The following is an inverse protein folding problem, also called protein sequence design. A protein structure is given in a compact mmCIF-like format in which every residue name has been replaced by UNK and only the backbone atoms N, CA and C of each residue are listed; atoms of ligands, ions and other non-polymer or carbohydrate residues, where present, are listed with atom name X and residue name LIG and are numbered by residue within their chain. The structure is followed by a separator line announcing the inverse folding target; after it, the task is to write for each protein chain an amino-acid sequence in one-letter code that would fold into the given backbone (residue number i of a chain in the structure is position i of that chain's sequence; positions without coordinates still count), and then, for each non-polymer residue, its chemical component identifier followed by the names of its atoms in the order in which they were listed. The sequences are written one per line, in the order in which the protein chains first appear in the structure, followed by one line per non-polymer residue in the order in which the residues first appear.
data_IF_018167790881
#
_entry.id   IF_018167790881
#
_cell.length_a   1.000
_cell.length_b   1.000
_cell.length_c   1.000
_cell.angle_alpha   90.00
_cell.angle_beta   90.00
_cell.angle_gamma   90.00
#
_symmetry.space_group_name_H-M   'P 1'
#
loop_
_entity.id
_entity.type
_entity.pdbx_description
1 polymer ?
#
# COMPACT_ATOMS: atom_id res chain seq x y z
N UNK A 1 -30.16 6.22 9.38
CA UNK A 1 -28.84 5.42 8.94
C UNK A 1 -29.31 6.25 7.18
N UNK A 2 -28.56 6.24 6.48
CA UNK A 2 -28.71 6.66 5.22
C UNK A 2 -29.56 5.24 4.22
N UNK A 3 -30.04 5.76 3.88
CA UNK A 3 -30.85 4.54 2.62
C UNK A 3 -29.40 4.04 1.37
N UNK A 4 -29.80 2.79 1.50
CA UNK A 4 -28.47 1.85 0.74
C UNK A 4 -29.36 2.01 -0.81
N UNK A 5 -28.04 2.61 -2.03
CA UNK A 5 -28.32 2.76 -3.70
C UNK A 5 -29.08 1.52 -4.01
N UNK A 6 -29.61 1.66 -5.12
CA UNK A 6 -29.69 -0.02 -5.48
C UNK A 6 -28.97 -1.32 -6.12
N UNK A 7 -27.63 -0.16 -6.27
CA UNK A 7 -26.42 -0.85 -6.44
C UNK A 7 -25.67 -1.68 -5.51
N UNK A 8 -25.79 -0.62 -4.41
CA UNK A 8 -25.20 -1.05 -3.16
C UNK A 8 -25.95 -2.33 -2.29
N UNK A 9 -27.47 -2.50 -2.80
CA UNK A 9 -28.54 -3.43 -1.82
C UNK A 9 -28.01 -4.68 -2.57
N UNK A 10 -27.97 -4.40 -4.37
CA UNK A 10 -27.58 -5.77 -5.41
C UNK A 10 -26.42 -6.51 -4.92
N UNK A 11 -25.07 -5.70 -4.64
CA UNK A 11 -23.93 -5.79 -3.90
C UNK A 11 -24.29 -6.23 -2.58
N UNK A 12 -24.50 -6.40 -2.06
CA UNK A 12 -25.00 -6.61 -0.66
C UNK A 12 -25.72 -8.32 -0.58
N UNK A 13 -26.70 -8.43 -1.07
CA UNK A 13 -27.42 -9.15 -1.22
C UNK A 13 -26.38 -10.42 -1.84
N UNK A 14 -25.66 -10.52 -2.70
CA UNK A 14 -24.30 -11.17 -3.33
C UNK A 14 -23.63 -11.99 -2.08
N UNK A 15 -23.01 -11.28 -1.25
CA UNK A 15 -22.64 -11.94 0.19
C UNK A 15 -23.45 -11.78 1.26
N UNK A 16 -22.96 -13.53 1.26
CA UNK A 16 -23.82 -14.09 2.79
C UNK A 16 -23.42 -13.10 3.87
N UNK A 17 -24.14 -13.00 4.99
CA UNK A 17 -24.13 -12.04 5.80
C UNK A 17 -23.34 -12.84 6.89
N UNK A 18 -22.23 -12.53 7.80
CA UNK A 18 -21.47 -13.69 8.73
C UNK A 18 -21.21 -14.97 8.03
N UNK A 19 -20.76 -15.01 7.09
CA UNK A 19 -20.01 -16.05 6.14
C UNK A 19 -18.59 -15.92 6.31
N UNK A 20 -17.69 -16.42 6.66
CA UNK A 20 -16.17 -16.51 6.09
C UNK A 20 -15.90 -16.91 4.91
N UNK A 21 -15.52 -16.26 4.22
CA UNK A 21 -14.95 -16.43 2.86
C UNK A 21 -13.52 -17.10 2.34
N UNK A 22 -13.45 -18.16 1.70
CA UNK A 22 -11.74 -18.49 1.65
C UNK A 22 -11.42 -17.36 0.49
N UNK A 23 -9.82 -17.27 0.85
CA UNK A 23 -9.52 -16.12 -0.03
C UNK A 23 -9.49 -16.25 -1.95
N UNK A 24 -9.80 -17.43 -2.05
CA UNK A 24 -9.70 -17.81 -3.67
C UNK A 24 -11.27 -17.78 -3.95
N UNK A 25 -12.25 -18.04 -2.95
CA UNK A 25 -14.07 -17.50 -3.61
C UNK A 25 -13.91 -16.46 -3.45
N UNK A 26 -13.70 -15.44 -2.48
CA UNK A 26 -13.66 -13.77 -2.00
C UNK A 26 -13.24 -13.40 -3.69
N UNK A 27 -11.67 -13.81 -3.67
CA UNK A 27 -10.91 -12.57 -4.93
C UNK A 27 -12.26 -13.09 -6.26
N UNK A 28 -12.79 -14.58 -6.47
CA UNK A 28 -13.67 -14.17 -7.63
C UNK A 28 -15.22 -13.55 -7.18
N UNK A 29 -15.33 -13.57 -5.88
CA UNK A 29 -16.67 -12.78 -5.36
C UNK A 29 -16.78 -11.62 -5.71
N UNK A 30 -15.35 -10.92 -5.67
CA UNK A 30 -14.64 -9.43 -5.74
C UNK A 30 -14.95 -8.96 -7.01
N UNK A 31 -15.13 -9.91 -8.15
CA UNK A 31 -15.18 -9.34 -9.19
C UNK A 31 -17.04 -8.89 -9.79
N UNK A 32 -17.89 -10.10 -8.92
CA UNK A 32 -19.10 -9.97 -9.32
C UNK A 32 -19.67 -9.17 -8.06
N UNK A 33 -19.04 -8.83 -7.44
CA UNK A 33 -19.87 -7.83 -6.53
C UNK A 33 -19.43 -5.80 -7.13
N UNK A 34 -18.34 -6.20 -7.87
CA UNK A 34 -17.74 -4.64 -8.47
C UNK A 34 -19.21 -4.14 -9.31
N UNK A 35 -19.61 -2.74 -8.73
CA UNK A 35 -20.52 -2.25 -9.24
C UNK A 35 -20.12 -0.72 -10.46
N UNK A 36 -19.32 -0.02 -10.14
CA UNK A 36 -19.06 0.74 -10.47
C UNK A 36 -18.66 0.44 -11.82
N UNK A 37 -18.48 2.05 -13.05
CA UNK A 37 -18.16 2.10 -14.31
C UNK A 37 -16.42 2.21 -14.49
N UNK A 38 -15.81 2.39 -13.72
CA UNK A 38 -14.59 2.39 -13.51
C UNK A 38 -13.71 0.99 -13.02
N UNK A 39 -12.31 1.18 -13.51
CA UNK A 39 -11.22 0.03 -12.98
C UNK A 39 -11.34 0.54 -11.25
N UNK A 40 -11.65 -0.57 -10.42
CA UNK A 40 -11.78 -0.04 -8.86
C UNK A 40 -10.30 -0.36 -8.05
N UNK A 41 -9.81 -0.17 -7.57
CA UNK A 41 -8.89 -0.61 -6.35
C UNK A 41 -9.76 -1.35 -5.88
N UNK A 42 -8.59 -2.45 -5.60
CA UNK A 42 -9.02 -3.70 -4.49
C UNK A 42 -8.31 -3.10 -3.46
N UNK A 43 -8.35 -3.31 -2.36
CA UNK A 43 -7.80 -2.99 -1.06
C UNK A 43 -8.31 -4.18 0.15
N UNK A 44 -7.03 -4.54 0.58
CA UNK A 44 -7.16 -5.64 2.10
C UNK A 44 -7.19 -4.71 3.10
N UNK A 45 -7.84 -4.87 4.22
CA UNK A 45 -8.01 -4.76 5.51
C UNK A 45 -7.76 -5.40 6.27
N UNK A 46 -6.86 -5.46 6.79
CA UNK A 46 -6.06 -6.59 8.10
C UNK A 46 -5.58 -6.28 9.35
N UNK A 47 -7.39 -6.78 10.28
CA UNK A 47 -6.94 -5.89 11.84
C UNK A 47 -6.45 -7.10 12.54
N UNK A 48 -5.03 -6.37 13.26
CA UNK A 48 -3.95 -7.07 14.30
C UNK A 48 -4.61 -7.27 15.48
N UNK A 49 -3.66 -8.31 16.32
CA UNK A 49 -3.55 -7.78 17.47
C UNK A 49 -2.87 -7.34 18.40
N UNK A 50 -2.43 -5.96 18.21
CA UNK A 50 -1.29 -5.26 18.75
C UNK A 50 -1.61 -3.93 18.72
N UNK A 51 -1.03 -3.00 20.09
CA UNK A 51 -1.34 -2.24 20.60
C UNK A 51 -0.84 -0.92 19.58
N UNK A 52 -0.83 -0.67 18.87
CA UNK A 52 0.09 0.87 18.48
C UNK A 52 0.46 1.98 19.03
N UNK A 53 0.78 1.71 19.85
CA UNK A 53 0.47 2.82 20.91
C UNK A 53 1.65 2.44 21.50
N UNK A 54 2.06 1.37 21.50
CA UNK A 54 3.58 0.90 22.07
C UNK A 54 4.07 0.74 20.46
N UNK A 55 5.59 1.18 21.15
CA UNK A 55 6.50 1.38 20.35
C UNK A 55 6.95 0.20 19.45
N UNK A 56 6.96 -0.81 20.48
CA UNK A 56 7.66 -2.13 20.68
C UNK A 56 6.28 -3.09 19.53
N UNK A 57 5.10 -2.86 19.21
CA UNK A 57 4.29 -3.30 18.50
C UNK A 57 4.05 -2.63 17.64
N UNK A 58 4.46 -1.34 17.22
CA UNK A 58 4.05 -0.84 16.06
C UNK A 58 4.72 -1.67 14.85
N UNK A 59 3.49 -2.30 14.05
CA UNK A 59 3.97 -3.12 12.80
C UNK A 59 4.76 -2.40 11.45
N UNK A 60 5.35 -2.14 10.86
CA UNK A 60 5.35 -1.14 9.65
C UNK A 60 6.41 -2.12 8.68
N UNK A 61 6.28 -1.97 7.55
CA UNK A 61 6.95 -2.88 6.63
C UNK A 61 6.61 -2.14 4.88
N UNK A 62 7.15 -3.03 4.37
CA UNK A 62 7.12 -3.16 2.62
C UNK A 62 7.27 -4.58 2.07
N UNK A 63 6.14 -4.50 1.27
CA UNK A 63 5.95 -6.12 0.19
C UNK A 63 6.04 -5.63 -1.10
N UNK A 64 6.73 -6.37 -1.66
CA UNK A 64 6.66 -6.77 -3.31
C UNK A 64 5.65 -7.19 -3.38
N UNK A 65 4.56 -6.63 -4.52
CA UNK A 65 3.16 -7.46 -4.86
C UNK A 65 3.79 -8.36 -6.23
N UNK A 66 3.53 -10.00 -6.25
CA UNK A 66 3.81 -10.51 -7.61
C UNK A 66 3.41 -9.91 -9.00
N UNK A 67 2.52 -9.01 -9.13
CA UNK A 67 1.58 -8.43 -10.21
C UNK A 67 1.56 -7.39 -9.75
N UNK A 68 2.16 -6.78 -9.12
CA UNK A 68 1.98 -5.07 -9.15
C UNK A 68 0.91 -4.88 -8.72
N UNK A 69 0.46 -3.51 -7.87
CA UNK A 69 -0.59 -2.61 -8.17
C UNK A 69 -1.42 -2.48 -9.83
N UNK A 70 -1.25 -2.20 -10.57
CA UNK A 70 -2.30 -1.97 -11.21
C UNK A 70 -2.49 -0.34 -11.72
N UNK A 71 -1.28 0.29 -10.67
CA UNK A 71 -1.00 1.75 -10.72
C UNK A 71 0.42 2.22 -11.27
N UNK A 72 0.14 2.91 -12.29
CA UNK A 72 1.30 4.02 -12.62
C UNK A 72 1.99 4.89 -11.82
N UNK A 73 3.20 4.21 -11.09
CA UNK A 73 3.17 4.94 -9.72
C UNK A 73 4.02 6.12 -10.45
N UNK A 74 4.24 7.04 -10.19
CA UNK A 74 4.92 8.50 -10.36
C UNK A 74 6.20 8.83 -9.24
N UNK A 75 7.00 8.27 -9.68
CA UNK A 75 8.63 8.44 -9.09
C UNK A 75 9.24 9.58 -9.16
N UNK A 76 9.58 10.28 -8.08
CA UNK A 76 10.71 11.24 -8.25
C UNK A 76 12.08 10.95 -7.07
N UNK A 77 13.24 10.90 -8.05
CA UNK A 77 14.44 10.93 -7.24
C UNK A 77 15.19 11.49 -6.91
N UNK A 78 15.46 12.60 -5.67
CA UNK A 78 16.11 13.20 -5.54
C UNK A 78 17.71 12.64 -4.89
N UNK A 79 18.44 13.27 -5.94
CA UNK A 79 19.72 12.40 -6.12
C UNK A 79 20.87 13.46 -6.00
N UNK A 80 22.05 13.26 -6.07
CA UNK A 80 23.44 14.15 -6.48
C UNK A 80 23.70 14.15 -7.87
N UNK A 81 23.79 15.08 -8.69
CA UNK A 81 24.41 15.06 -10.06
C UNK A 81 24.97 13.85 -10.51
N UNK A 82 25.84 13.14 -10.03
CA UNK A 82 26.48 11.99 -10.18
C UNK A 82 25.56 10.68 -10.29
N UNK A 83 24.27 10.56 -9.40
CA UNK A 83 23.49 9.71 -9.87
C UNK A 83 22.33 9.58 -10.60
N UNK A 84 22.18 11.23 -10.92
CA UNK A 84 20.93 11.63 -12.20
C UNK A 84 20.90 10.42 -13.19
N UNK A 85 21.72 10.50 -13.93
CA UNK A 85 21.66 9.41 -15.18
C UNK A 85 21.36 7.96 -14.90
N UNK A 86 21.96 7.62 -13.96
CA UNK A 86 21.25 6.35 -13.17
C UNK A 86 19.87 6.05 -12.99
N UNK A 87 19.59 7.10 -12.07
CA UNK A 87 18.22 7.19 -11.93
C UNK A 87 17.17 7.57 -12.95
N UNK A 88 17.58 8.08 -14.10
CA UNK A 88 16.51 8.77 -15.13
C UNK A 88 16.84 7.31 -15.88
N UNK A 89 17.76 6.31 -15.82
CA UNK A 89 18.35 5.01 -16.48
C UNK A 89 17.14 4.20 -16.01
N UNK A 90 16.62 4.16 -15.12
CA UNK A 90 16.00 3.22 -14.04
C UNK A 90 14.43 3.35 -14.26
N UNK A 91 13.97 4.85 -15.20
CA UNK A 91 12.80 4.91 -15.03
C UNK A 91 12.22 6.23 -14.30
N UNK A 92 12.84 6.90 -13.56
CA UNK A 92 12.33 7.78 -12.67
C UNK A 92 11.87 8.75 -13.63
N UNK A 93 10.55 9.02 -13.20
CA UNK A 93 9.38 9.85 -13.98
C UNK A 93 9.94 11.77 -13.74
N UNK A 94 10.83 11.54 -12.46
CA UNK A 94 11.06 13.18 -11.61
C UNK A 94 12.51 12.73 -11.53
N UNK A 95 13.87 13.25 -12.07
CA UNK A 95 15.06 13.03 -10.91
C UNK A 95 15.71 14.87 -11.10
N UNK A 96 16.24 15.03 -10.11
CA UNK A 96 16.98 16.48 -9.78
C UNK A 96 17.07 16.38 -8.07
N UNK A 97 17.46 17.63 -7.86
CA UNK A 97 17.61 17.75 -6.48
C UNK A 97 17.20 19.38 -6.53
N UNK A 98 17.98 20.41 -6.26
CA UNK A 98 17.33 21.81 -5.80
C UNK A 98 16.18 22.13 -6.39
N UNK A 99 15.72 22.36 -8.01
CA UNK A 99 14.83 22.29 -8.14
C UNK A 99 13.96 22.03 -7.79
N UNK A 100 13.40 20.31 -7.20
CA UNK A 100 12.42 19.87 -6.89
C UNK A 100 12.11 19.93 -5.24
N UNK A 101 13.47 20.24 -4.42
CA UNK A 101 13.39 21.06 -2.90
C UNK A 101 12.42 22.33 -3.57
N UNK A 102 12.59 22.83 -4.22
CA UNK A 102 11.85 24.45 -4.07
C UNK A 102 10.51 24.18 -4.77
N UNK A 103 10.14 23.83 -5.32
CA UNK A 103 9.05 23.29 -6.18
C UNK A 103 8.20 22.44 -5.07
N UNK A 104 8.86 21.74 -4.34
CA UNK A 104 7.70 21.55 -2.94
C UNK A 104 7.42 22.37 -1.95
N UNK A 105 8.51 23.39 -1.58
CA UNK A 105 8.34 24.16 -1.04
C UNK A 105 6.83 25.06 -1.65
N UNK A 106 7.23 24.98 -2.64
CA UNK A 106 6.09 26.07 -3.03
C UNK A 106 4.40 25.50 -3.55
N UNK A 107 4.98 24.36 -3.10
CA UNK A 107 3.75 23.40 -2.52
C UNK A 107 3.26 22.21 -4.03
N UNK A 108 4.46 22.16 -4.84
CA UNK A 108 4.17 20.90 -5.72
C UNK A 108 4.37 19.36 -5.16
N UNK A 109 3.33 18.26 -5.11
CA UNK A 109 3.35 17.18 -4.86
C UNK A 109 2.83 16.02 -5.38
N UNK A 110 2.79 16.62 -6.63
CA UNK A 110 2.40 15.17 -7.74
C UNK A 110 3.41 14.52 -8.43
N UNK A 111 3.18 13.63 -7.16
CA UNK A 111 4.01 12.42 -7.20
C UNK A 111 3.77 11.82 -6.33
N UNK A 112 3.84 9.88 -6.11
CA UNK A 112 3.23 8.84 -5.40
C UNK A 112 4.51 8.62 -4.59
N UNK A 113 5.57 8.35 -4.79
CA UNK A 113 7.16 7.98 -4.25
C UNK A 113 8.03 9.02 -4.15
N UNK A 114 8.80 9.33 -3.51
CA UNK A 114 10.04 10.18 -3.46
C UNK A 114 10.87 9.26 -2.53
N UNK A 115 12.14 8.65 -3.37
CA UNK A 115 13.22 8.04 -3.17
C UNK A 115 14.29 8.92 -3.40
N UNK A 116 15.35 8.97 -2.49
CA UNK A 116 16.39 9.67 -2.01
C UNK A 116 17.51 9.23 -1.35
N UNK A 117 18.70 9.74 -1.46
CA UNK A 117 19.66 9.26 -0.77
C UNK A 117 20.00 9.74 0.64
N UNK A 118 20.76 9.16 1.44
CA UNK A 118 21.17 9.97 2.53
C UNK A 118 21.43 10.70 3.18
N UNK A 119 22.68 11.15 2.03
CA UNK A 119 23.22 12.90 2.04
C UNK A 119 22.23 13.83 1.75
N UNK A 120 21.14 13.22 1.33
CA UNK A 120 20.17 14.34 0.61
C UNK A 120 19.08 14.94 1.50
N UNK A 121 19.05 13.61 2.36
CA UNK A 121 17.88 13.56 3.88
C UNK A 121 17.81 15.20 5.03
N UNK A 122 19.18 15.57 4.71
CA UNK A 122 19.41 16.78 5.71
C UNK A 122 18.27 18.00 4.86
N UNK A 123 17.94 17.71 3.57
CA UNK A 123 17.78 19.06 2.52
C UNK A 123 16.63 18.82 3.16
N UNK A 124 15.61 17.89 3.24
CA UNK A 124 14.42 16.98 2.79
C UNK A 124 13.82 17.81 4.39
N UNK A 125 14.62 17.32 5.61
CA UNK A 125 14.13 17.74 6.89
C UNK A 125 13.21 18.83 7.14
N UNK A 126 13.47 20.17 6.36
CA UNK A 126 12.26 21.08 6.58
C UNK A 126 11.33 20.94 5.77
N UNK A 127 11.14 19.73 4.18
CA UNK A 127 9.49 19.90 4.02
C UNK A 127 8.80 18.62 4.91
N UNK A 128 9.26 18.36 5.50
CA UNK A 128 8.50 17.54 6.70
C UNK A 128 7.29 17.33 6.75
N UNK A 129 6.98 19.11 7.06
CA UNK A 129 5.67 20.27 6.94
C UNK A 129 4.55 19.57 6.17
N UNK A 130 5.61 19.44 4.92
CA UNK A 130 4.25 19.08 3.31
C UNK A 130 4.34 17.82 3.20
N UNK A 131 5.65 17.23 3.19
CA UNK A 131 5.45 15.76 2.95
C UNK A 131 5.20 14.86 3.83
N UNK A 132 5.19 15.33 4.95
CA UNK A 132 4.58 14.14 5.98
C UNK A 132 3.53 14.00 6.05
N UNK A 133 1.89 14.81 5.77
CA UNK A 133 0.79 14.43 6.03
C UNK A 133 0.16 13.90 4.63
N UNK A 134 1.00 14.14 3.79
CA UNK A 134 0.86 12.94 2.81
C UNK A 134 1.28 11.64 2.35
N UNK A 135 2.10 11.00 3.25
CA UNK A 135 2.96 10.03 3.23
C UNK A 135 4.59 10.15 2.21
N UNK A 136 4.67 11.23 1.64
CA UNK A 136 5.70 11.21 1.02
C UNK A 136 6.74 11.22 1.45
N UNK A 137 7.45 11.18 2.57
CA UNK A 137 8.52 11.39 3.54
C UNK A 137 9.31 10.39 2.83
N UNK A 138 10.24 10.21 2.72
CA UNK A 138 11.45 8.94 2.54
C UNK A 138 11.49 8.51 3.85
N UNK A 139 12.16 7.22 4.00
CA UNK A 139 12.13 6.53 4.58
C UNK A 139 12.89 5.79 5.11
N UNK A 140 14.06 5.30 5.83
CA UNK A 140 14.93 3.96 4.99
C UNK A 140 14.23 2.77 5.47
N UNK A 141 13.57 2.49 6.57
CA UNK A 141 12.81 1.40 6.52
C UNK A 141 11.69 0.68 5.78
N UNK A 142 11.14 1.71 4.84
CA UNK A 142 10.55 1.89 3.84
C UNK A 142 11.37 1.16 2.65
N UNK A 143 12.79 1.08 2.66
CA UNK A 143 13.88 1.32 1.41
C UNK A 143 13.83 2.72 0.29
N UNK A 144 13.22 3.54 0.52
CA UNK A 144 13.08 5.24 0.05
C UNK A 144 14.07 5.96 0.07
N UNK A 145 15.27 5.51 0.67
CA UNK A 145 16.12 6.01 1.23
C UNK A 145 17.24 5.11 1.04
N UNK A 146 18.41 5.17 -0.07
CA UNK A 146 19.09 3.84 -0.27
C UNK A 146 20.25 4.69 -1.02
N UNK A 147 21.49 4.17 -1.20
CA UNK A 147 23.11 3.99 -2.23
C UNK A 147 22.43 3.48 -3.24
N UNK A 148 21.81 2.43 -3.70
CA UNK A 148 21.19 2.05 -4.65
C UNK A 148 19.93 2.27 -5.68
N UNK A 149 19.92 3.61 -6.00
CA UNK A 149 18.69 4.33 -6.26
C UNK A 149 18.23 3.73 -7.37
N UNK A 150 19.07 2.65 -8.39
CA UNK A 150 18.23 2.06 -9.53
C UNK A 150 17.40 1.22 -9.03
N UNK A 151 17.63 0.12 -8.56
CA UNK A 151 17.08 -0.95 -7.56
C UNK A 151 15.41 0.06 -6.98
N UNK A 152 15.92 0.69 -6.20
CA UNK A 152 14.86 1.08 -5.78
C UNK A 152 13.48 1.57 -6.67
N UNK A 153 13.89 2.34 -6.99
CA UNK A 153 12.94 2.72 -8.52
C UNK A 153 12.30 1.53 -9.26
N UNK A 154 13.42 0.75 -9.95
CA UNK A 154 12.74 -0.67 -10.29
C UNK A 154 11.31 -1.46 -9.36
N UNK A 155 12.36 -1.71 -8.34
CA UNK A 155 10.82 -2.39 -6.97
C UNK A 155 9.96 -1.39 -6.55
N UNK A 156 10.22 -0.36 -6.79
CA UNK A 156 8.73 1.11 -6.69
C UNK A 156 7.80 0.52 -7.65
N UNK A 157 8.25 0.61 -9.06
CA UNK A 157 7.72 0.44 -10.38
C UNK A 157 7.05 -0.99 -10.57
N UNK A 158 8.04 -1.99 -10.10
CA UNK A 158 7.42 -3.36 -10.25
C UNK A 158 6.10 -3.54 -9.34
N UNK A 159 5.93 -2.95 -8.12
CA UNK A 159 5.05 -2.96 -7.48
C UNK A 159 5.16 -2.83 -5.91
N UNK A 160 6.01 -2.43 -5.36
CA UNK A 160 6.63 -2.51 -3.97
C UNK A 160 5.54 -1.20 -3.40
N UNK A 161 4.92 -1.90 -2.62
CA UNK A 161 3.75 -1.25 -1.29
C UNK A 161 4.63 -0.78 -0.04
N UNK A 162 4.40 -0.01 0.24
CA UNK A 162 4.64 0.04 2.14
C UNK A 162 3.50 0.28 2.76
N UNK A 163 3.94 0.02 3.93
CA UNK A 163 2.16 -0.34 5.02
C UNK A 163 2.72 -0.27 6.23
N UNK A 164 1.63 0.39 7.03
CA UNK A 164 1.36 0.78 8.61
C UNK A 164 0.22 0.68 9.39
N UNK A 165 1.01 -0.23 10.30
CA UNK A 165 -0.81 -0.38 11.17
C UNK A 165 -1.04 1.37 11.95
N UNK A 166 -2.22 1.14 11.79
CA UNK A 166 -2.92 2.46 12.10
C UNK A 166 -2.94 2.36 13.32
N UNK A 167 -4.22 4.12 14.09
CA UNK A 167 -4.14 4.09 15.52
C UNK A 167 -4.64 3.07 16.00
N UNK A 168 -5.59 2.26 15.27
CA UNK A 168 -7.12 1.35 16.01
C UNK A 168 -5.83 -0.35 15.60
N UNK A 169 -5.17 -0.63 15.44
CA UNK A 169 -4.58 -1.59 14.72
C UNK A 169 -4.79 -1.98 13.62
N UNK A 170 -5.41 -1.80 12.75
CA UNK A 170 -5.84 -2.19 11.46
C UNK A 170 -4.57 -2.01 10.02
N UNK A 171 -4.18 -2.79 9.09
CA UNK A 171 -3.05 -2.43 8.26
C UNK A 171 -4.16 -2.56 6.65
N UNK A 172 -4.20 -1.35 6.14
CA UNK A 172 -4.65 -0.95 5.00
C UNK A 172 -3.41 -0.99 3.86
N UNK A 173 -3.69 -1.69 2.87
CA UNK A 173 -3.13 -1.91 1.45
C UNK A 173 -3.76 -2.21 0.53
N UNK A 174 -3.66 -1.33 -0.31
CA UNK A 174 -4.15 -2.02 -1.98
C UNK A 174 -3.76 -2.63 -2.78
N UNK A 175 -3.75 -3.92 -3.33
CA UNK A 175 -3.74 -4.65 -4.07
C UNK A 175 -3.50 -5.38 -5.26
N UNK A 176 -4.26 -3.74 -5.67
CA UNK A 176 -4.45 -4.47 -7.08
C UNK A 176 -5.78 -3.81 -7.52
N UNK A 177 -6.43 -4.11 -9.08
CA UNK A 177 -7.42 -3.38 -9.65
C UNK A 177 -8.72 -4.68 -9.76
N UNK A 178 -9.79 -4.07 -10.17
CA UNK A 178 -10.94 -5.18 -10.31
C UNK A 178 -10.14 -5.33 -11.86
N UNK A 179 -9.91 -5.24 -13.22
CA UNK A 179 -9.56 -5.62 -13.94
C UNK A 179 -8.41 -6.80 -13.86
N UNK A 180 -7.69 -6.98 -12.90
CA UNK A 180 -6.90 -8.07 -12.80
C UNK A 180 -7.52 -9.52 -12.48
N UNK A 181 -6.98 -10.73 -12.71
CA UNK A 181 -7.31 -12.00 -12.42
C UNK A 181 -7.74 -12.21 -11.28
N UNK A 182 -8.34 -13.09 -10.57
CA UNK A 182 -9.05 -13.88 -9.24
C UNK A 182 -7.61 -14.29 -9.11
N UNK A 183 -7.05 -15.03 -9.62
CA UNK A 183 -5.86 -15.46 -9.11
C UNK A 183 -4.68 -14.21 -9.05
N UNK A 184 -4.50 -13.45 -9.91
CA UNK A 184 -3.63 -12.10 -9.53
C UNK A 184 -4.09 -11.75 -7.91
N UNK A 185 -5.04 -11.58 -7.99
CA UNK A 185 -5.72 -10.57 -6.66
C UNK A 185 -4.98 -11.56 -5.54
N UNK A 186 -5.75 -12.83 -5.93
CA UNK A 186 -5.74 -13.67 -4.92
C UNK A 186 -3.79 -13.83 -4.14
N UNK A 187 -2.72 -13.77 -5.46
CA UNK A 187 -1.70 -13.82 -5.25
C UNK A 187 -0.77 -13.10 -3.84
N UNK A 188 -1.38 -11.86 -4.76
CA UNK A 188 -0.82 -10.30 -4.48
C UNK A 188 -1.50 -10.39 -2.66
N UNK A 189 -2.85 -10.51 -2.09
CA UNK A 189 -3.74 -10.62 -1.02
C UNK A 189 -2.80 -11.77 -0.20
N UNK A 190 -2.27 -12.97 -0.89
CA UNK A 190 -1.70 -14.30 -0.24
C UNK A 190 0.04 -13.28 0.37
N UNK A 191 0.45 -12.69 -0.07
CA UNK A 191 2.09 -12.43 0.09
C UNK A 191 2.05 -11.12 1.09
N UNK A 192 0.70 -10.21 0.95
CA UNK A 192 0.98 -9.11 1.72
C UNK A 192 0.67 -10.15 3.65
N UNK A 193 -0.58 -10.66 3.38
CA UNK A 193 -0.89 -11.41 4.72
C UNK A 193 0.63 -12.36 5.39
N UNK A 194 1.06 -13.19 4.25
CA UNK A 194 2.28 -13.91 4.84
C UNK A 194 3.17 -12.84 5.12
N UNK A 195 3.57 -11.57 4.59
CA UNK A 195 4.72 -10.54 5.27
C UNK A 195 4.33 -10.20 6.54
N UNK A 196 3.02 -9.71 6.56
CA UNK A 196 2.16 -9.73 7.84
C UNK A 196 3.20 -10.52 9.24
N UNK A 197 2.68 -11.75 8.64
CA UNK A 197 2.66 -13.21 9.54
C UNK A 197 4.30 -12.91 10.04
N UNK A 198 5.18 -12.50 9.08
CA UNK A 198 6.49 -12.61 9.25
C UNK A 198 7.21 -11.47 10.31
N UNK A 199 6.25 -10.30 9.94
CA UNK A 199 6.58 -9.20 10.97
C UNK A 199 5.85 -9.27 12.28
N UNK A 200 5.59 -10.59 12.46
CA UNK A 200 4.75 -10.26 13.98
C UNK A 200 5.88 -10.23 15.41
N UNK A 201 6.08 -9.35 15.86
CA UNK A 201 5.77 -8.53 16.91
C UNK A 201 6.29 -9.76 18.17
N UNK A 202 7.36 -9.56 18.64
CA UNK A 202 7.58 -10.61 19.69
C UNK A 202 6.97 -10.21 21.38
N UNK A 203 6.62 -9.09 20.90
CA UNK A 203 5.66 -8.48 22.24
C UNK A 203 4.01 -8.61 21.61
N UNK A 204 4.01 -9.10 20.97
CA UNK A 204 2.37 -9.40 20.53
C UNK A 204 2.15 -10.57 20.99
N UNK A 205 1.25 -10.04 22.21
CA UNK A 205 0.37 -11.81 22.69
C UNK A 205 -0.90 -12.28 22.27
N UNK A 206 -0.93 -13.18 22.13
CA UNK A 206 -2.33 -13.97 21.85
C UNK A 206 -2.95 -13.93 20.06
N UNK A 207 -4.18 -14.05 19.62
CA UNK A 207 -4.47 -13.84 18.42
C UNK A 207 -3.93 -12.47 17.68
N UNK A 208 -2.96 -12.84 16.91
CA UNK A 208 -2.16 -11.70 15.66
C UNK A 208 -3.66 -11.07 14.81
N UNK A 209 -4.02 -12.22 13.76
CA UNK A 209 -4.82 -11.57 13.11
C UNK A 209 -5.88 -11.95 13.81
N UNK A 210 -6.80 -10.58 13.47
CA UNK A 210 -8.40 -10.84 14.43
C UNK A 210 -8.81 -11.07 13.10
N UNK A 211 -9.29 -10.11 12.30
CA UNK A 211 -10.33 -10.38 11.12
C UNK A 211 -9.21 -9.94 9.32
N UNK A 212 -9.32 -10.08 8.64
CA UNK A 212 -9.02 -9.42 7.38
C UNK A 212 -10.21 -9.68 6.10
N UNK A 213 -10.60 -8.80 5.82
CA UNK A 213 -11.63 -7.91 4.58
C UNK A 213 -11.15 -7.55 2.80
N UNK A 214 -11.83 -8.02 2.32
CA UNK A 214 -11.20 -7.41 0.75
C UNK A 214 -12.37 -6.94 0.81
N UNK A 215 -12.00 -5.44 -0.28
CA UNK A 215 -13.39 -4.72 -0.88
C UNK A 215 -13.02 -4.00 -1.81
N UNK A 216 -13.54 -3.67 -3.20
CA UNK A 216 -13.62 -2.85 -4.04
C UNK A 216 -14.01 -1.69 -3.66
N UNK A 217 -13.66 -0.31 -4.41
CA UNK A 217 -13.58 1.16 -3.75
C UNK A 217 -14.83 1.42 -3.93
N UNK A 218 -16.02 0.90 -3.95
CA UNK A 218 -17.38 0.99 -3.84
C UNK A 218 -18.53 -0.15 -3.69
N UNK A 219 -17.69 -0.81 -2.96
CA UNK A 219 -18.32 -2.52 -3.24
C UNK A 219 -18.05 -2.77 -1.15
N UNK A 220 -19.34 -3.42 -1.12
CA UNK A 220 -19.13 -3.79 0.69
C UNK A 220 -17.92 -4.59 0.66
N UNK A 221 -17.55 -4.96 2.19
CA UNK A 221 -16.22 -5.68 2.49
C UNK A 221 -16.84 -7.14 2.42
N UNK A 222 -15.86 -8.19 1.89
CA UNK A 222 -15.89 -9.16 2.17
C UNK A 222 -15.07 -10.12 3.15
N UNK A 223 -15.95 -11.12 4.18
CA UNK A 223 -15.03 -11.29 5.35
C UNK A 223 -14.09 -12.62 4.72
N UNK A 224 -12.84 -12.41 5.15
CA UNK A 224 -12.34 -13.62 5.55
C UNK A 224 -11.86 -14.71 5.98
N UNK A 225 -11.84 -15.83 5.98
CA UNK A 225 -11.06 -16.79 7.13
C UNK A 225 -9.78 -16.25 7.21
N UNK A 226 -9.77 -15.83 8.46
CA UNK A 226 -7.88 -15.67 8.96
C UNK A 226 -7.47 -16.99 9.20
N UNK A 227 -7.91 -18.00 9.46
CA UNK A 227 -7.18 -19.41 9.30
C UNK A 227 -6.62 -20.27 8.05
N UNK A 228 -7.59 -19.78 6.75
CA UNK A 228 -7.50 -20.11 5.40
C UNK A 228 -6.90 -19.53 4.57
N UNK A 229 -5.82 -18.68 4.93
CA UNK A 229 -5.15 -17.54 4.11
C UNK A 229 -3.56 -18.04 4.40
#
# INVERSE_FOLDING_TARGET
MAKLTKKQKEATSKIEKNKLYSLKDASSLLKTVASAKFDESVDIAVRLGVDPRKANQMVRGVVTLPHGTGKDVRVLALVTPDKEAEAKAAGADHVGLDDYLQKIKDGWTDVDVIITMPAVMGKLGPLGRVLGPRGLMPNPKTGTVTMDVAKAVAEVKAGKIDFKVDKTGIVHAGIGRVSFDADKIYDNAHEIVQTLIKLKPTAAKGTYIKSIHLSCTMSPAIALDPKAV
#
